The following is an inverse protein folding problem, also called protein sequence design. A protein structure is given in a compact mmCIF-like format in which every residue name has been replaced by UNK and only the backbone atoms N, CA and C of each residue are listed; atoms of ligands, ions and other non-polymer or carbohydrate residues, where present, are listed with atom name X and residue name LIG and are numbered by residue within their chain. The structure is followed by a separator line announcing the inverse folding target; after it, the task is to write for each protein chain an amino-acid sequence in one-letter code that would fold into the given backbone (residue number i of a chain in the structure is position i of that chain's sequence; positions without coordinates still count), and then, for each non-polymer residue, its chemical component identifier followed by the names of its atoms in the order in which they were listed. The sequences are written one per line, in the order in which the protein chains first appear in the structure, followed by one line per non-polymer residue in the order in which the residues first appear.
data_IF_881869980205
#
_entry.id   IF_881869980205
#
_cell.length_a   1.000
_cell.length_b   1.000
_cell.length_c   1.000
_cell.angle_alpha   90.00
_cell.angle_beta   90.00
_cell.angle_gamma   90.00
#
_symmetry.space_group_name_H-M   'P 1'
#
loop_
_entity.id
_entity.type
_entity.pdbx_description
1 polymer ?
#
# COMPACT_ATOMS: atom_id res chain seq x y z
N UNK A 1 -37.36 61.43 -9.42
CA UNK A 1 -37.70 62.15 -10.58
C UNK A 1 -36.95 62.43 -10.81
N UNK A 2 -36.83 63.18 -11.98
CA UNK A 2 -36.84 61.59 -13.25
C UNK A 2 -36.41 61.54 -13.34
N UNK A 3 -36.59 60.09 -13.69
CA UNK A 3 -37.41 59.29 -15.39
C UNK A 3 -36.56 59.11 -16.38
N UNK A 4 -36.52 57.82 -17.42
CA UNK A 4 -36.80 57.57 -19.15
C UNK A 4 -35.31 57.32 -19.40
N UNK A 5 -35.24 55.91 -19.78
CA UNK A 5 -36.23 55.08 -20.48
C UNK A 5 -35.33 54.01 -21.31
N UNK A 6 -35.67 52.82 -21.20
CA UNK A 6 -35.36 51.41 -21.95
C UNK A 6 -34.39 51.00 -22.66
N UNK A 7 -34.22 49.58 -23.22
CA UNK A 7 -34.43 48.85 -24.20
C UNK A 7 -34.58 47.34 -23.87
N UNK A 8 -35.17 46.63 -23.99
CA UNK A 8 -35.10 45.36 -23.92
C UNK A 8 -35.23 44.77 -25.28
N UNK A 9 -34.73 43.36 -25.14
CA UNK A 9 -34.61 42.25 -26.18
C UNK A 9 -35.25 41.10 -26.10
N UNK A 10 -35.43 40.60 -26.16
CA UNK A 10 -35.99 39.28 -26.04
C UNK A 10 -36.00 38.11 -27.18
N UNK A 11 -36.02 36.91 -26.14
CA UNK A 11 -36.09 35.63 -26.97
C UNK A 11 -35.13 34.93 -27.45
N UNK A 12 -35.60 33.51 -26.67
CA UNK A 12 -34.82 32.13 -27.05
C UNK A 12 -35.29 31.39 -28.28
N UNK A 13 -34.70 30.41 -29.45
CA UNK A 13 -35.62 29.44 -28.31
C UNK A 13 -34.85 27.66 -28.90
N UNK A 14 -35.05 26.65 -28.25
CA UNK A 14 -35.32 24.95 -28.11
C UNK A 14 -34.80 24.74 -29.16
N UNK A 15 -34.45 23.27 -28.98
CA UNK A 15 -34.73 22.30 -29.67
C UNK A 15 -33.91 20.74 -28.33
N UNK A 16 -35.19 20.40 -28.96
CA UNK A 16 -35.42 18.84 -28.52
C UNK A 16 -35.10 18.14 -29.75
N UNK A 17 -35.05 16.62 -29.54
CA UNK A 17 -35.22 15.13 -30.47
C UNK A 17 -34.60 14.49 -30.72
N UNK A 18 -34.10 13.26 -29.63
CA UNK A 18 -34.58 12.74 -29.79
C UNK A 18 -34.33 11.32 -30.46
N UNK A 19 -34.50 10.31 -30.00
CA UNK A 19 -34.40 8.42 -31.23
C UNK A 19 -33.32 7.96 -31.43
N UNK A 20 -33.50 6.57 -30.79
CA UNK A 20 -34.02 5.03 -31.24
C UNK A 20 -32.55 4.26 -31.74
N UNK A 21 -32.12 3.12 -31.27
CA UNK A 21 -31.64 1.97 -31.05
C UNK A 21 -31.19 1.23 -32.78
N UNK A 22 -29.94 1.14 -32.87
CA UNK A 22 -29.74 -0.24 -33.78
C UNK A 22 -28.86 -1.26 -33.30
N UNK A 23 -29.63 -2.20 -32.77
CA UNK A 23 -28.79 -4.12 -32.84
C UNK A 23 -28.29 -4.33 -34.25
N UNK A 24 -27.01 -4.26 -34.86
CA UNK A 24 -26.73 -5.09 -35.81
C UNK A 24 -25.93 -6.18 -35.72
N UNK A 25 -25.96 -7.52 -35.54
CA UNK A 25 -25.55 -8.42 -35.35
C UNK A 25 -24.84 -8.82 -37.04
N UNK A 26 -23.72 -8.95 -37.51
CA UNK A 26 -23.51 -9.51 -38.55
C UNK A 26 -22.01 -10.67 -37.92
N UNK A 27 -22.77 -11.99 -37.64
CA UNK A 27 -22.24 -13.05 -38.12
C UNK A 27 -21.53 -13.40 -39.32
N UNK A 28 -20.30 -13.33 -40.23
CA UNK A 28 -19.31 -14.31 -41.08
C UNK A 28 -18.02 -12.92 -41.20
N UNK A 29 -17.02 -13.81 -40.73
CA UNK A 29 -15.52 -14.02 -40.58
C UNK A 29 -14.73 -13.71 -42.02
N UNK A 30 -13.96 -12.67 -42.25
CA UNK A 30 -12.69 -13.36 -42.60
C UNK A 30 -11.60 -13.95 -41.83
N UNK A 31 -10.87 -15.11 -41.97
CA UNK A 31 -9.76 -15.29 -41.81
C UNK A 31 -8.44 -14.23 -41.96
N UNK A 32 -7.39 -14.31 -41.43
CA UNK A 32 -6.04 -13.75 -41.36
C UNK A 32 -6.28 -12.17 -41.30
N UNK A 33 -5.69 -11.74 -39.99
CA UNK A 33 -4.60 -11.15 -39.37
C UNK A 33 -3.98 -11.81 -38.34
N UNK A 34 -2.44 -11.81 -38.88
CA UNK A 34 -1.23 -12.36 -38.14
C UNK A 34 -1.48 -11.17 -36.69
N UNK A 35 -1.43 -12.56 -35.42
CA UNK A 35 -0.58 -12.18 -34.27
C UNK A 35 -0.20 -10.21 -34.23
N UNK A 36 -1.26 -9.54 -33.69
CA UNK A 36 -1.26 -8.42 -33.09
C UNK A 36 -1.39 -9.15 -31.90
N UNK A 37 -0.34 -10.32 -31.14
CA UNK A 37 -0.55 -10.21 -29.63
C UNK A 37 -0.65 -9.43 -28.41
N UNK A 38 -2.07 -9.74 -27.03
CA UNK A 38 -1.67 -8.57 -26.56
C UNK A 38 -0.44 -7.79 -26.58
N UNK A 39 0.04 -6.66 -26.40
CA UNK A 39 1.35 -5.81 -25.95
C UNK A 39 1.25 -6.61 -24.57
N UNK A 40 2.22 -7.41 -24.09
CA UNK A 40 2.54 -7.44 -22.79
C UNK A 40 3.14 -5.94 -22.28
N UNK A 41 2.07 -5.51 -21.60
CA UNK A 41 2.03 -4.70 -20.66
C UNK A 41 3.19 -5.55 -19.72
N UNK A 42 4.53 -5.20 -19.17
CA UNK A 42 5.64 -6.13 -18.78
C UNK A 42 4.98 -6.36 -17.68
N UNK A 43 3.76 -7.29 -17.22
CA UNK A 43 3.60 -7.03 -15.69
C UNK A 43 4.67 -7.17 -14.86
N UNK A 44 5.09 -6.05 -14.38
CA UNK A 44 6.30 -5.64 -13.83
C UNK A 44 6.78 -6.84 -12.47
N UNK A 45 7.27 -7.74 -12.58
CA UNK A 45 7.82 -8.92 -12.00
C UNK A 45 9.36 -8.68 -11.34
N UNK A 46 9.30 -7.50 -11.91
CA UNK A 46 10.57 -6.44 -10.87
C UNK A 46 10.05 -5.99 -9.72
N UNK A 47 10.36 -6.06 -8.75
CA UNK A 47 10.29 -5.87 -7.38
C UNK A 47 9.86 -4.18 -6.94
N UNK A 48 9.28 -4.35 -5.43
CA UNK A 48 8.14 -3.28 -5.26
C UNK A 48 9.29 -2.41 -4.52
N UNK A 49 9.25 -0.79 -3.93
CA UNK A 49 9.58 -0.44 -3.74
C UNK A 49 9.09 0.63 -3.06
N UNK A 50 8.30 0.88 -1.81
CA UNK A 50 7.45 2.47 -1.44
C UNK A 50 7.88 3.15 -0.62
N UNK A 51 7.99 4.24 -0.49
CA UNK A 51 8.62 5.24 0.55
C UNK A 51 7.64 6.57 1.29
N UNK A 52 7.13 6.76 2.21
CA UNK A 52 6.32 7.86 2.73
C UNK A 52 6.63 8.61 3.95
N UNK A 53 6.76 9.70 3.52
CA UNK A 53 6.81 10.45 4.92
C UNK A 53 5.57 10.95 6.33
N UNK A 54 5.11 10.45 6.09
CA UNK A 54 3.58 10.96 6.80
C UNK A 54 2.43 9.90 6.44
N UNK A 55 1.61 9.09 6.71
CA UNK A 55 0.05 8.52 6.52
C UNK A 55 -0.49 8.43 7.94
N UNK A 56 -1.75 9.26 7.27
CA UNK A 56 -2.78 9.61 8.82
C UNK A 56 -3.96 8.87 8.16
N UNK A 57 -4.49 7.87 8.72
CA UNK A 57 -5.94 7.42 8.73
C UNK A 57 -6.55 8.03 10.05
N UNK A 58 -7.03 9.11 10.30
CA UNK A 58 -8.14 10.06 11.33
C UNK A 58 -9.24 10.30 11.06
N UNK A 59 -10.16 9.87 11.88
CA UNK A 59 -11.37 10.51 12.12
C UNK A 59 -11.73 11.23 12.74
N UNK A 60 -12.28 12.24 12.21
CA UNK A 60 -12.88 13.67 13.16
C UNK A 60 -14.23 13.22 13.52
N UNK A 61 -14.61 13.49 14.69
CA UNK A 61 -16.00 13.72 15.03
C UNK A 61 -16.23 15.25 15.32
N UNK A 62 -16.86 15.72 14.79
CA UNK A 62 -17.49 17.15 14.98
C UNK A 62 -18.60 17.36 15.36
N UNK A 63 -18.98 18.31 16.78
CA UNK A 63 -20.46 18.40 17.05
C UNK A 63 -21.19 17.50 17.93
N UNK A 64 -20.96 16.76 19.01
CA UNK A 64 -21.57 15.53 19.40
C UNK A 64 -21.77 14.22 18.19
N UNK A 65 -20.11 14.27 17.91
CA UNK A 65 -20.42 12.59 16.29
C UNK A 65 -21.72 13.09 15.56
N UNK A 66 -22.06 14.26 15.17
CA UNK A 66 -22.62 14.56 14.40
C UNK A 66 -22.50 14.35 12.87
N UNK A 67 -21.27 15.10 13.12
CA UNK A 67 -20.47 15.49 11.58
C UNK A 67 -19.04 13.95 11.67
N UNK A 68 -18.87 13.17 10.73
CA UNK A 68 -17.75 12.27 11.12
C UNK A 68 -17.07 12.66 9.42
N UNK A 69 -15.64 13.16 9.15
CA UNK A 69 -15.05 13.61 8.66
C UNK A 69 -13.67 12.93 8.66
N UNK A 70 -13.48 11.76 7.41
CA UNK A 70 -12.40 11.23 7.59
C UNK A 70 -11.00 11.85 7.06
N UNK A 71 -9.94 11.86 7.55
CA UNK A 71 -8.91 12.72 7.40
C UNK A 71 -7.63 11.48 6.91
N UNK A 72 -7.83 10.80 5.81
CA UNK A 72 -6.51 10.09 5.44
C UNK A 72 -5.81 11.07 4.03
N UNK A 73 -4.16 11.39 4.82
CA UNK A 73 -3.60 11.91 3.53
C UNK A 73 -2.30 11.15 3.82
N UNK A 74 -1.68 11.25 2.57
CA UNK A 74 -0.72 10.44 2.15
C UNK A 74 0.97 11.56 1.96
N UNK A 75 1.84 12.01 2.73
CA UNK A 75 2.28 13.30 2.01
C UNK A 75 3.93 12.28 1.56
N UNK A 76 4.58 12.93 0.65
CA UNK A 76 5.85 12.46 -0.30
C UNK A 76 5.56 11.29 -0.42
N UNK A 77 4.92 10.63 -0.94
CA UNK A 77 4.42 9.43 -1.39
C UNK A 77 5.43 8.87 -2.51
N UNK A 78 6.26 7.91 -2.65
CA UNK A 78 6.74 7.37 -3.77
C UNK A 78 7.03 6.54 -3.88
N UNK A 79 6.56 5.65 -4.72
CA UNK A 79 7.09 4.20 -5.09
C UNK A 79 7.99 4.34 -6.47
N UNK A 80 7.99 2.98 -6.46
CA UNK A 80 9.82 2.62 -7.26
C UNK A 80 9.30 2.79 -8.59
N UNK A 81 10.89 3.26 -9.32
CA UNK A 81 11.53 4.26 -9.31
C UNK A 81 10.89 5.34 -9.61
N UNK A 82 11.55 6.28 -8.03
CA UNK A 82 11.24 7.43 -7.85
C UNK A 82 11.75 8.13 -6.42
N UNK A 83 12.33 9.37 -6.54
CA UNK A 83 12.12 10.06 -5.20
C UNK A 83 11.74 11.18 -4.77
N UNK A 84 11.15 11.87 -4.23
CA UNK A 84 11.08 13.54 -3.31
C UNK A 84 11.62 13.46 -2.67
N UNK A 85 12.41 15.03 -2.39
CA UNK A 85 13.23 15.52 -1.80
C UNK A 85 12.47 17.10 -1.49
N UNK A 86 12.54 17.19 -0.02
CA UNK A 86 11.52 18.41 -0.19
C UNK A 86 12.22 18.85 1.08
N UNK A 87 12.64 20.44 1.10
CA UNK A 87 12.95 21.32 2.38
C UNK A 87 11.77 22.29 2.57
N UNK A 88 11.81 22.00 3.96
CA UNK A 88 10.58 22.93 4.47
C UNK A 88 9.07 22.57 3.95
N UNK A 89 8.87 20.88 4.22
CA UNK A 89 7.58 20.65 4.00
C UNK A 89 6.84 21.10 4.84
N UNK A 90 5.97 21.60 3.89
CA UNK A 90 3.88 22.54 4.66
C UNK A 90 3.21 21.47 4.23
N UNK A 91 2.35 20.78 4.80
CA UNK A 91 0.98 20.77 3.91
C UNK A 91 -0.27 21.12 4.60
N UNK A 92 -0.80 21.74 4.02
CA UNK A 92 -1.97 22.22 4.81
C UNK A 92 -3.45 21.55 4.03
N UNK A 93 -4.37 21.21 4.90
CA UNK A 93 -5.92 21.34 4.51
C UNK A 93 -6.60 22.54 4.65
N UNK A 94 -7.75 22.72 3.74
CA UNK A 94 -8.83 23.20 3.62
C UNK A 94 -10.20 22.92 4.56
N UNK A 95 -10.56 23.69 5.23
CA UNK A 95 -12.05 23.43 5.43
C UNK A 95 -12.69 22.55 6.46
N UNK A 96 -11.59 21.62 7.33
CA UNK A 96 -11.95 20.97 8.54
C UNK A 96 -11.85 21.88 10.19
N UNK A 97 -11.57 23.38 10.14
CA UNK A 97 -11.32 23.61 11.41
C UNK A 97 -12.51 24.74 10.88
N UNK A 98 -13.41 24.75 11.00
CA UNK A 98 -14.35 25.90 10.82
C UNK A 98 -14.14 26.35 9.30
N UNK A 99 -13.94 26.20 8.16
CA UNK A 99 -13.51 26.86 7.64
C UNK A 99 -12.18 27.25 6.83
N UNK A 100 -11.56 27.56 8.06
CA UNK A 100 -9.62 27.62 8.26
C UNK A 100 -8.72 26.68 7.01
N UNK A 101 -7.67 27.47 6.80
CA UNK A 101 -6.26 25.98 6.26
C UNK A 101 -5.82 25.93 7.64
N UNK A 102 -5.38 24.32 8.03
CA UNK A 102 -4.25 24.41 9.19
C UNK A 102 -3.64 23.36 8.48
N UNK A 103 -2.22 23.03 9.51
CA UNK A 103 -0.91 22.78 8.88
C UNK A 103 -1.16 20.91 9.66
N UNK A 104 -1.12 20.31 9.13
CA UNK A 104 -1.19 19.14 9.42
C UNK A 104 -0.03 18.71 9.85
N UNK A 105 1.20 18.80 8.72
CA UNK A 105 2.72 18.82 9.01
C UNK A 105 3.59 19.93 8.72
N UNK A 106 4.43 20.36 9.18
CA UNK A 106 5.63 20.97 9.17
C UNK A 106 6.64 20.07 9.24
N UNK A 107 7.91 20.37 8.39
CA UNK A 107 9.31 19.47 8.63
C UNK A 107 10.38 20.27 7.94
N UNK A 108 11.60 20.30 8.49
CA UNK A 108 12.55 21.05 7.65
C UNK A 108 13.13 20.27 6.63
N UNK A 109 13.21 18.89 6.89
CA UNK A 109 13.93 18.02 6.01
C UNK A 109 12.37 16.79 5.84
N UNK A 110 12.33 16.66 4.13
CA UNK A 110 11.37 15.38 3.99
C UNK A 110 11.91 14.97 3.22
N UNK A 111 12.50 13.72 2.77
CA UNK A 111 13.17 12.76 2.05
C UNK A 111 12.63 11.38 1.77
N UNK A 112 12.22 11.20 0.36
CA UNK A 112 11.68 9.83 0.26
C UNK A 112 12.44 9.31 -0.80
N UNK A 113 12.76 8.01 -1.20
CA UNK A 113 13.38 7.42 -2.02
C UNK A 113 12.71 5.79 -2.70
N UNK A 114 12.41 5.54 -3.70
CA UNK A 114 11.73 4.22 -3.71
C UNK A 114 12.84 3.93 -5.04
N UNK A 115 13.52 2.72 -5.18
CA UNK A 115 14.28 2.36 -6.07
C UNK A 115 14.11 0.89 -6.38
N UNK A 116 14.09 0.12 -7.66
CA UNK A 116 14.72 -1.00 -8.00
C UNK A 116 15.41 -0.98 -9.52
N UNK A 117 16.51 -1.75 -9.03
CA UNK A 117 17.67 -1.66 -9.94
C UNK A 117 18.65 -2.94 -9.56
N UNK A 118 18.86 -3.89 -10.30
CA UNK A 118 19.85 -4.86 -10.57
C UNK A 118 19.27 -5.69 -9.64
N UNK A 119 18.26 -6.72 -9.39
CA UNK A 119 18.06 -7.40 -8.60
C UNK A 119 17.91 -6.75 -6.95
N UNK A 120 17.71 -5.28 -6.46
CA UNK A 120 17.48 -4.92 -5.38
C UNK A 120 16.03 -4.00 -5.44
N UNK A 121 15.08 -4.04 -4.36
CA UNK A 121 14.53 -3.21 -4.30
C UNK A 121 14.49 -2.70 -2.95
N UNK A 122 14.62 -1.27 -3.02
CA UNK A 122 15.17 -0.39 -1.63
C UNK A 122 14.04 1.31 -1.59
N UNK A 123 13.32 1.22 -0.29
CA UNK A 123 12.68 1.74 0.02
C UNK A 123 13.72 3.03 0.92
N UNK A 124 13.76 4.07 1.28
CA UNK A 124 14.34 4.63 2.00
C UNK A 124 13.07 6.30 2.41
N UNK A 125 12.90 6.56 3.87
CA UNK A 125 12.59 7.49 4.11
C UNK A 125 13.52 8.73 5.50
N UNK A 126 13.55 9.90 5.28
CA UNK A 126 13.58 10.24 6.07
C UNK A 126 13.40 11.47 6.75
N UNK A 127 13.07 12.19 7.70
CA UNK A 127 12.02 13.11 8.06
C UNK A 127 12.94 13.79 9.22
N UNK A 128 12.83 15.04 9.04
CA UNK A 128 13.56 15.91 10.25
C UNK A 128 12.67 17.12 10.81
N UNK A 129 13.37 17.45 12.24
CA UNK A 129 12.19 18.75 12.78
C UNK A 129 11.23 19.02 12.46
N UNK A 130 10.41 17.23 12.44
CA UNK A 130 8.72 17.65 11.83
C UNK A 130 7.59 17.74 13.32
N UNK A 131 6.68 18.44 12.98
CA UNK A 131 5.91 18.84 13.80
C UNK A 131 4.33 18.14 13.30
N UNK A 132 3.41 17.34 13.86
CA UNK A 132 2.33 16.96 13.65
C UNK A 132 1.06 17.74 14.00
N UNK A 133 0.26 17.83 13.84
CA UNK A 133 -0.91 18.87 14.59
C UNK A 133 -2.45 18.02 13.59
N UNK A 134 -3.12 17.78 14.35
CA UNK A 134 -4.42 17.84 14.51
C UNK A 134 -5.51 18.57 14.86
N UNK A 135 -6.85 18.36 13.90
CA UNK A 135 -7.53 19.31 14.58
C UNK A 135 -8.20 19.30 15.54
N UNK A 136 -8.65 20.58 16.55
CA UNK A 136 -8.99 20.55 17.99
C UNK A 136 -7.89 20.60 18.79
N UNK A 137 -6.20 20.93 18.35
CA UNK A 137 -5.72 21.07 19.44
C UNK A 137 -4.59 22.14 18.26
N UNK A 138 -4.98 23.47 18.83
CA UNK A 138 -4.09 24.52 17.84
C UNK A 138 -2.74 24.81 18.60
N UNK A 139 -2.62 24.88 19.97
CA UNK A 139 -1.78 25.02 21.08
C UNK A 139 -0.76 23.92 21.25
N UNK A 140 -1.04 22.76 20.96
CA UNK A 140 -0.16 21.75 20.90
C UNK A 140 -0.24 20.84 19.64
N UNK A 141 0.95 20.56 19.12
CA UNK A 141 1.32 19.72 18.26
C UNK A 141 1.04 18.21 18.92
N UNK A 142 0.30 17.12 17.78
CA UNK A 142 0.08 16.01 18.65
C UNK A 142 1.55 15.34 18.61
N UNK A 143 2.58 15.44 17.81
CA UNK A 143 3.84 14.82 18.19
C UNK A 143 4.88 15.83 17.02
N UNK A 144 5.75 16.02 18.31
CA UNK A 144 7.59 16.68 17.49
C UNK A 144 8.57 15.80 17.53
N UNK A 145 9.01 15.75 16.87
CA UNK A 145 10.48 14.90 16.20
C UNK A 145 11.73 15.54 16.15
N UNK A 146 12.60 15.10 16.30
CA UNK A 146 14.37 15.58 15.89
C UNK A 146 14.37 14.81 14.40
N UNK A 147 15.37 14.05 14.18
CA UNK A 147 15.29 13.02 12.97
C UNK A 147 15.04 11.73 12.99
N UNK A 148 14.13 11.13 12.31
CA UNK A 148 13.42 9.67 12.22
C UNK A 148 13.95 9.52 10.77
N UNK A 149 14.53 8.00 10.76
CA UNK A 149 14.95 7.16 9.16
C UNK A 149 14.57 6.19 9.27
N UNK A 150 14.09 5.08 8.11
CA UNK A 150 13.49 4.08 8.05
C UNK A 150 14.15 3.57 6.67
N UNK A 151 14.77 2.47 6.44
CA UNK A 151 15.01 1.57 5.26
C UNK A 151 14.23 0.14 5.32
N UNK A 152 13.93 -0.07 4.15
CA UNK A 152 13.46 -1.36 3.72
C UNK A 152 14.38 -1.87 2.65
N UNK A 153 15.27 -2.87 2.92
CA UNK A 153 15.86 -3.36 1.81
C UNK A 153 15.57 -4.87 1.60
N UNK A 154 15.25 -5.00 -0.32
CA UNK A 154 14.88 -6.60 -0.42
C UNK A 154 15.84 -6.94 -1.33
N UNK A 155 16.71 -7.95 -1.49
CA UNK A 155 17.48 -8.31 -2.74
C UNK A 155 17.48 -9.80 -2.60
N UNK A 156 16.97 -9.81 -4.43
CA UNK A 156 16.81 -11.42 -4.46
C UNK A 156 17.89 -12.53 -4.27
N UNK A 157 17.24 -13.37 -3.73
CA UNK A 157 17.89 -14.17 -3.15
C UNK A 157 18.67 -14.31 -1.35
N UNK A 158 18.32 -13.04 -0.89
CA UNK A 158 18.57 -12.47 0.25
C UNK A 158 16.93 -12.60 1.39
N UNK A 159 17.80 -12.63 2.43
CA UNK A 159 16.43 -11.92 3.71
C UNK A 159 16.49 -10.84 3.34
N UNK A 160 15.15 -10.01 3.33
CA UNK A 160 14.47 -9.31 3.43
C UNK A 160 15.05 -8.27 4.93
N UNK A 161 15.45 -7.08 4.77
CA UNK A 161 16.35 -6.20 5.88
C UNK A 161 15.37 -4.86 5.96
N UNK A 162 14.68 -5.11 7.31
CA UNK A 162 14.22 -3.66 7.46
C UNK A 162 15.00 -2.90 8.92
N UNK A 163 15.24 -1.34 8.78
CA UNK A 163 16.15 -1.01 9.41
C UNK A 163 15.07 0.45 9.87
N UNK A 164 15.16 0.78 11.16
CA UNK A 164 13.96 2.51 11.16
C UNK A 164 15.21 2.70 12.74
N UNK A 165 15.61 3.69 12.54
CA UNK A 165 16.64 4.73 13.73
C UNK A 165 15.89 6.27 13.87
N UNK A 166 15.62 6.43 15.59
CA UNK A 166 15.07 7.26 15.70
C UNK A 166 15.95 8.74 16.70
N UNK A 167 16.53 9.31 16.16
CA UNK A 167 17.46 10.55 16.55
C UNK A 167 17.26 11.52 17.22
N UNK A 168 17.23 11.81 18.37
CA UNK A 168 16.81 13.07 19.39
C UNK A 168 15.32 12.86 19.92
N UNK A 169 15.30 13.85 20.72
CA UNK A 169 13.86 14.02 21.49
C UNK A 169 12.61 13.71 20.66
N UNK A 170 11.84 13.07 21.48
CA UNK A 170 10.33 12.92 20.79
C UNK A 170 9.08 14.22 22.13
N UNK A 171 8.67 15.05 21.56
CA UNK A 171 7.31 15.71 22.37
C UNK A 171 5.75 15.18 21.80
N UNK A 172 5.27 14.35 22.82
CA UNK A 172 4.02 14.05 22.62
C UNK A 172 3.23 15.22 23.23
N UNK A 173 2.54 15.55 22.99
CA UNK A 173 1.26 16.62 23.21
C UNK A 173 1.55 17.84 24.19
N UNK A 174 2.71 17.88 23.81
CA UNK A 174 3.89 19.45 24.70
C UNK A 174 4.48 18.38 25.99
N UNK A 175 4.77 16.81 25.96
CA UNK A 175 5.41 16.86 26.72
C UNK A 175 6.54 15.82 26.07
N UNK A 176 7.39 16.08 26.94
CA UNK A 176 8.85 15.46 26.41
C UNK A 176 8.76 13.81 27.17
N UNK A 177 9.19 13.34 26.25
CA UNK A 177 9.23 11.53 26.48
C UNK A 177 10.99 11.28 26.30
N UNK A 178 11.13 10.39 27.01
CA UNK A 178 12.75 9.78 27.08
C UNK A 178 12.28 8.23 26.17
N UNK A 179 13.07 8.35 25.23
CA UNK A 179 12.76 7.28 24.11
C UNK A 179 13.23 6.02 24.82
N UNK A 180 12.74 4.39 24.98
CA UNK A 180 13.38 3.38 24.68
C UNK A 180 13.86 3.11 23.05
N UNK A 181 14.81 2.23 22.91
CA UNK A 181 15.26 1.76 21.46
C UNK A 181 14.08 0.86 20.66
N UNK A 182 12.85 0.60 21.43
CA UNK A 182 12.21 0.53 20.95
C UNK A 182 10.75 -0.03 21.65
N UNK A 183 9.77 -0.42 21.28
CA UNK A 183 8.54 -0.83 22.29
C UNK A 183 7.40 -0.04 21.56
N UNK A 184 6.81 -0.12 22.61
CA UNK A 184 5.11 0.82 22.86
C UNK A 184 5.25 1.65 24.76
N UNK A 185 5.12 2.92 24.31
CA UNK A 185 4.94 3.92 24.93
C UNK A 185 3.42 4.38 24.83
N UNK A 186 2.76 4.65 26.17
CA UNK A 186 1.35 5.26 26.15
C UNK A 186 1.95 6.70 26.99
N UNK A 187 1.61 7.77 26.28
CA UNK A 187 0.83 9.51 26.92
C UNK A 187 -0.13 9.77 27.23
N UNK A 188 -0.80 9.93 28.29
CA UNK A 188 -1.83 9.98 28.66
C UNK A 188 -1.70 11.61 29.17
N UNK A 189 -2.66 13.00 28.84
CA UNK A 189 -2.34 14.18 28.83
C UNK A 189 -4.16 14.22 29.85
N UNK A 190 -3.78 15.15 31.02
CA UNK A 190 -5.36 15.03 31.20
C UNK A 190 -6.42 16.30 30.40
N UNK A 191 -7.31 16.22 30.19
CA UNK A 191 -8.18 17.66 29.60
C UNK A 191 -7.72 17.00 27.89
N UNK A 192 -6.98 16.13 27.35
CA UNK A 192 -6.77 16.77 25.81
C UNK A 192 -6.89 15.24 25.48
N UNK A 193 -6.00 14.03 25.87
CA UNK A 193 -6.37 12.51 25.45
C UNK A 193 -4.95 12.03 25.86
N UNK A 194 -5.40 10.76 25.09
CA UNK A 194 -4.23 9.30 25.35
C UNK A 194 -3.48 9.16 23.63
N UNK A 195 -2.15 9.25 23.96
CA UNK A 195 -1.53 8.77 22.39
C UNK A 195 -0.71 7.60 22.71
N UNK A 196 -0.37 6.40 21.75
CA UNK A 196 0.16 5.35 22.20
C UNK A 196 1.32 5.54 21.09
N UNK A 197 3.10 5.65 21.20
CA UNK A 197 3.89 5.55 20.41
C UNK A 197 4.44 3.81 20.50
N UNK A 198 4.30 3.56 19.16
CA UNK A 198 5.09 2.37 18.61
C UNK A 198 6.09 3.03 17.91
N UNK A 199 7.51 2.54 18.85
CA UNK A 199 8.54 2.65 18.38
C UNK A 199 9.58 1.94 17.07
N UNK A 200 10.31 2.30 16.14
CA UNK A 200 10.94 1.65 15.47
C UNK A 200 10.04 0.36 15.25
N UNK A 201 8.72 0.14 14.40
CA UNK A 201 8.41 -1.24 14.19
C UNK A 201 9.04 -1.86 13.11
N UNK A 202 9.38 -2.68 13.01
CA UNK A 202 9.95 -3.55 11.47
C UNK A 202 8.98 -4.81 11.17
N UNK A 203 8.62 -5.26 10.47
CA UNK A 203 8.07 -6.85 9.59
C UNK A 203 9.42 -7.09 8.31
N UNK A 204 9.55 -8.34 8.56
CA UNK A 204 10.22 -8.58 7.79
C UNK A 204 9.62 -10.22 7.39
N UNK A 205 9.12 -10.93 6.18
CA UNK A 205 8.58 -11.74 5.54
C UNK A 205 9.66 -12.61 4.85
N UNK A 206 9.65 -13.46 4.00
CA UNK A 206 10.47 -13.97 2.81
C UNK A 206 10.99 -13.12 1.81
N UNK A 207 10.06 -12.77 1.54
CA UNK A 207 10.10 -11.94 0.49
C UNK A 207 9.64 -10.38 0.93
N UNK A 208 9.40 -9.76 1.22
CA UNK A 208 8.85 -8.22 1.88
C UNK A 208 9.43 -7.75 3.07
N UNK A 209 9.94 -6.56 2.84
CA UNK A 209 10.07 -5.98 4.31
C UNK A 209 9.47 -4.42 4.54
N UNK A 210 9.06 -4.42 5.52
CA UNK A 210 8.66 -2.97 6.19
C UNK A 210 9.56 -2.26 7.52
N UNK A 211 9.81 -1.01 7.44
CA UNK A 211 10.23 -0.41 8.37
C UNK A 211 9.16 1.11 8.62
N UNK A 212 8.80 1.31 9.84
CA UNK A 212 8.09 2.31 9.98
C UNK A 212 8.85 3.18 11.33
N UNK A 213 9.07 4.44 11.59
CA UNK A 213 10.31 4.61 12.61
C UNK A 213 9.11 5.16 13.69
N UNK A 214 8.18 5.87 13.48
CA UNK A 214 6.75 5.89 14.27
C UNK A 214 5.25 5.85 13.95
N UNK A 215 4.84 5.02 14.63
CA UNK A 215 3.42 4.61 14.48
C UNK A 215 2.75 4.62 15.84
N UNK A 216 1.72 5.64 15.81
CA UNK A 216 1.13 6.56 16.64
C UNK A 216 -0.19 5.75 16.65
N UNK A 217 -1.28 5.09 17.42
CA UNK A 217 -2.42 5.52 18.03
C UNK A 217 -2.82 6.41 18.58
N UNK A 218 -4.27 7.34 18.25
CA UNK A 218 -4.10 8.75 18.78
C UNK A 218 -5.57 8.25 18.89
N UNK A 219 -5.99 9.28 20.53
CA UNK A 219 -7.28 9.26 20.97
C UNK A 219 -7.06 10.75 21.64
N UNK A 220 -8.26 11.83 20.39
CA UNK A 220 -8.02 13.47 21.44
C UNK A 220 -9.39 13.54 21.59
N UNK A 221 -9.67 14.15 22.77
CA UNK A 221 -11.02 14.63 22.88
C UNK A 221 -10.47 15.81 23.91
N UNK A 222 -10.41 17.09 23.43
CA UNK A 222 -10.20 18.17 24.17
C UNK A 222 -11.67 18.59 25.12
N UNK A 223 -11.03 18.48 26.46
CA UNK A 223 -12.20 18.73 27.81
C UNK A 223 -13.23 17.59 27.48
N UNK A 224 -13.17 17.00 27.11
CA UNK A 224 -14.33 15.62 26.84
C UNK A 224 -15.67 16.13 26.47
N UNK A 225 -15.46 17.21 25.40
CA UNK A 225 -16.87 18.02 25.23
C UNK A 225 -17.03 17.70 23.96
N UNK A 226 -16.91 16.45 23.09
CA UNK A 226 -17.13 15.66 21.91
C UNK A 226 -16.97 17.20 20.44
N UNK A 227 -16.38 18.07 20.81
CA UNK A 227 -16.38 19.30 19.57
C UNK A 227 -15.82 18.74 18.64
N UNK A 228 -14.28 18.03 19.22
CA UNK A 228 -13.48 17.53 17.64
C UNK A 228 -12.79 16.29 18.54
N UNK A 229 -13.39 15.43 18.62
CA UNK A 229 -12.86 14.30 19.04
C UNK A 229 -12.46 13.26 17.88
N UNK A 230 -10.83 13.12 17.91
CA UNK A 230 -10.14 12.34 16.83
C UNK A 230 -9.36 10.98 16.95
N UNK A 231 -9.55 10.01 16.41
CA UNK A 231 -9.77 9.15 16.84
C UNK A 231 -8.91 8.08 15.56
N UNK A 232 -7.69 7.57 15.72
CA UNK A 232 -7.10 6.57 14.51
C UNK A 232 -5.61 6.51 14.85
N UNK A 233 -4.71 6.74 13.42
CA UNK A 233 -3.48 6.24 13.73
C UNK A 233 -3.08 7.18 12.68
N UNK A 234 -1.45 7.55 12.81
CA UNK A 234 -0.70 8.76 12.39
C UNK A 234 0.57 7.42 11.70
N UNK A 235 1.22 7.45 11.12
CA UNK A 235 2.36 6.84 10.89
C UNK A 235 3.44 7.75 9.85
N UNK A 236 4.34 7.91 10.56
CA UNK A 236 5.53 8.89 10.32
C UNK A 236 7.05 7.89 9.58
N UNK A 237 7.37 8.00 8.66
CA UNK A 237 8.90 7.95 8.02
C UNK A 237 8.61 6.03 7.88
N UNK A 238 7.77 5.57 6.35
CA UNK A 238 7.43 4.32 6.27
C UNK A 238 7.83 4.14 5.20
N UNK A 239 8.98 3.40 4.91
CA UNK A 239 9.72 2.18 4.03
C UNK A 239 9.31 1.10 3.65
N UNK A 240 8.71 0.83 2.62
CA UNK A 240 8.76 -0.87 2.38
C UNK A 240 9.23 -1.43 0.65
N UNK A 241 9.60 -2.37 0.71
CA UNK A 241 9.84 -3.33 -0.05
C UNK A 241 9.63 -5.14 -0.36
N UNK A 242 9.44 -4.92 -1.75
CA UNK A 242 9.62 -6.28 -2.00
C UNK A 242 10.65 -6.83 -2.88
N UNK A 243 11.20 -8.26 -2.50
CA UNK A 243 12.19 -8.78 -3.54
C UNK A 243 11.34 -9.11 -5.07
N UNK A 244 12.11 -8.71 -6.27
CA UNK A 244 12.27 -8.94 -6.80
C UNK A 244 12.09 -10.26 -7.41
N UNK A 245 10.85 -11.21 -8.20
CA UNK A 245 11.11 -12.37 -8.58
C UNK A 245 12.64 -12.72 -9.41
N UNK A 246 13.06 -13.32 -8.97
CA UNK A 246 14.17 -14.40 -9.83
C UNK A 246 13.94 -15.05 -10.96
N UNK A 247 13.17 -14.25 -11.71
CA UNK A 247 12.80 -15.31 -13.03
C UNK A 247 13.92 -15.02 -13.51
N UNK A 248 14.63 -16.07 -13.88
CA UNK A 248 15.73 -16.76 -14.81
C UNK A 248 16.44 -16.04 -15.13
N UNK A 249 17.98 -15.68 -14.76
CA UNK A 249 18.90 -15.66 -14.85
C UNK A 249 18.93 -16.61 -16.32
N UNK A 250 19.00 -16.05 -17.50
CA UNK A 250 19.26 -16.71 -18.77
C UNK A 250 20.18 -18.28 -18.57
N UNK A 251 19.61 -19.20 -18.30
CA UNK A 251 20.25 -20.70 -18.30
C UNK A 251 21.32 -20.17 -19.23
N UNK A 252 22.61 -20.50 -18.43
CA UNK A 252 23.77 -20.68 -19.37
C UNK A 252 23.86 -21.36 -20.20
N UNK A 253 24.49 -20.89 -21.60
CA UNK A 253 23.74 -21.98 -22.90
C UNK A 253 25.00 -23.29 -22.55
N UNK A 254 24.53 -24.62 -22.64
CA UNK A 254 25.44 -25.62 -22.84
C UNK A 254 26.47 -25.51 -24.04
N UNK A 255 27.52 -25.61 -23.22
CA UNK A 255 28.90 -25.41 -24.17
C UNK A 255 29.12 -26.60 -25.06
N UNK A 256 29.37 -26.23 -26.40
CA UNK A 256 29.04 -27.75 -27.04
C UNK A 256 30.39 -28.65 -25.98
N UNK A 257 30.15 -29.80 -26.44
CA UNK A 257 31.02 -30.68 -25.89
C UNK A 257 31.76 -31.30 -27.21
N UNK A 258 32.97 -30.88 -27.53
CA UNK A 258 34.02 -31.75 -28.53
C UNK A 258 33.67 -33.40 -28.83
N UNK A 259 33.32 -33.47 -29.82
CA UNK A 259 33.00 -35.03 -30.22
C UNK A 259 34.60 -34.95 -30.79
N UNK A 260 34.73 -36.20 -30.03
CA UNK A 260 35.89 -37.39 -30.28
C UNK A 260 35.99 -38.95 -29.91
N UNK A 261 35.37 -39.78 -30.60
CA UNK A 261 36.21 -40.44 -31.24
C UNK A 261 36.70 -42.14 -30.73
N UNK A 262 36.36 -42.78 -31.08
CA UNK A 262 36.09 -44.54 -30.81
C UNK A 262 37.31 -45.37 -30.50
N UNK A 263 37.50 -46.43 -29.59
CA UNK A 263 38.58 -47.41 -29.89
C UNK A 263 37.98 -48.43 -28.92
N UNK A 264 37.98 -49.18 -29.49
CA UNK A 264 37.65 -50.84 -29.12
C UNK A 264 37.61 -51.80 -27.91
N UNK A 265 36.44 -52.24 -27.73
CA UNK A 265 36.70 -53.59 -26.89
C UNK A 265 37.47 -54.80 -27.08
N UNK A 266 38.14 -56.16 -26.13
CA UNK A 266 36.77 -56.98 -25.56
C UNK A 266 37.28 -57.51 -24.35
N UNK A 267 35.97 -58.40 -23.98
CA UNK A 267 35.94 -59.26 -23.06
C UNK A 267 35.99 -59.38 -21.14
N UNK A 268 35.25 -59.67 -20.63
CA UNK A 268 34.83 -61.19 -19.65
C UNK A 268 33.69 -60.93 -18.88
N UNK A 269 32.92 -61.86 -18.87
CA UNK A 269 31.12 -62.31 -18.20
C UNK A 269 31.46 -62.79 -16.95
N UNK A 270 30.63 -62.11 -16.23
CA UNK A 270 30.27 -63.41 -15.20
C UNK A 270 29.28 -62.50 -13.65
N UNK A 271 27.95 -62.70 -13.94
CA UNK A 271 26.87 -62.74 -12.90
C UNK A 271 26.27 -62.47 -11.47
N UNK A 272 25.96 -61.57 -11.25
CA UNK A 272 24.50 -62.22 -10.36
C UNK A 272 24.52 -60.78 -9.11
N UNK A 273 23.53 -60.29 -8.82
CA UNK A 273 22.73 -59.66 -7.86
C UNK A 273 22.72 -60.36 -6.40
N UNK A 274 22.34 -59.63 -5.43
CA UNK A 274 21.59 -58.30 -4.77
C UNK A 274 22.78 -57.70 -4.08
N UNK A 275 22.24 -56.35 -3.56
CA UNK A 275 22.64 -55.38 -2.75
C UNK A 275 21.93 -54.94 -1.75
N UNK A 276 22.45 -55.24 -0.35
CA UNK A 276 21.72 -54.62 1.08
C UNK A 276 21.99 -53.17 1.25
N UNK A 277 20.87 -52.40 2.19
CA UNK A 277 20.91 -51.35 2.93
C UNK A 277 21.67 -49.74 2.78
N UNK A 278 20.86 -49.28 2.65
CA UNK A 278 20.74 -47.93 3.80
C UNK A 278 19.87 -47.11 3.54
N UNK A 279 19.29 -46.52 4.47
CA UNK A 279 18.29 -45.10 4.58
C UNK A 279 18.89 -43.95 4.46
N UNK A 280 18.39 -42.73 3.43
CA UNK A 280 17.86 -41.67 3.81
C UNK A 280 16.98 -40.74 2.97
N UNK A 281 16.03 -40.36 4.19
CA UNK A 281 15.92 -38.92 2.95
C UNK A 281 15.10 -38.45 2.20
N UNK A 282 13.95 -38.11 1.75
CA UNK A 282 13.52 -36.77 0.66
C UNK A 282 12.10 -36.99 1.61
N UNK A 283 12.24 -36.07 2.57
CA UNK A 283 10.90 -36.04 3.46
C UNK A 283 10.32 -34.65 3.12
N UNK A 284 9.58 -34.34 2.19
CA UNK A 284 8.66 -33.33 1.30
C UNK A 284 7.33 -33.43 2.10
N UNK A 285 6.84 -32.72 3.20
CA UNK A 285 5.60 -32.52 3.63
C UNK A 285 3.93 -32.53 3.01
N UNK A 286 3.73 -33.44 2.19
CA UNK A 286 2.40 -33.17 1.91
C UNK A 286 1.45 -32.96 2.70
N UNK A 287 0.20 -32.06 3.68
CA UNK A 287 -0.20 -32.11 4.22
C UNK A 287 -1.80 -32.61 3.71
N UNK A 288 -2.33 -33.59 4.61
CA UNK A 288 -3.39 -34.62 4.01
C UNK A 288 -4.47 -33.79 4.54
N UNK A 289 -4.96 -32.82 3.83
CA UNK A 289 -6.40 -31.94 3.73
C UNK A 289 -6.55 -31.32 2.33
N UNK A 290 -5.94 -32.13 1.67
CA UNK A 290 -6.29 -31.05 0.25
C UNK A 290 -7.37 -32.22 -1.02
N UNK A 291 -8.72 -32.85 -0.36
CA UNK A 291 -9.41 -33.40 -0.45
C UNK A 291 -10.79 -32.45 -0.92
N UNK A 292 -10.97 -31.17 0.56
CA UNK A 292 -12.29 -30.75 0.69
C UNK A 292 -12.29 -29.42 0.10
N UNK A 293 -10.71 -28.86 -0.17
CA UNK A 293 -10.96 -27.61 -1.10
C UNK A 293 -11.07 -27.46 -2.74
N UNK A 294 -11.08 -28.81 -3.05
CA UNK A 294 -11.63 -29.07 -4.63
C UNK A 294 -12.74 -29.43 -4.69
N UNK A 295 -14.15 -29.74 -3.50
CA UNK A 295 -15.31 -29.80 -3.26
C UNK A 295 -16.39 -28.90 -2.96
N UNK A 296 -15.76 -27.62 -2.65
CA UNK A 296 -16.40 -26.27 -1.77
C UNK A 296 -17.40 -25.09 -2.84
N UNK A 297 -16.64 -25.08 -4.40
CA UNK A 297 -17.00 -24.09 -4.68
C UNK A 297 -18.01 -23.87 -5.60
N UNK A 298 -18.30 -25.30 -5.71
CA UNK A 298 -20.03 -25.74 -6.52
C UNK A 298 -21.02 -25.03 -5.43
N UNK A 299 -21.28 -24.86 -4.12
CA UNK A 299 -22.09 -25.04 -3.59
C UNK A 299 -21.77 -23.43 -3.21
N UNK A 300 -21.07 -22.85 -3.12
CA UNK A 300 -21.04 -21.19 -3.60
C UNK A 300 -21.90 -20.91 -4.32
N UNK A 301 -21.72 -21.27 -5.81
CA UNK A 301 -22.36 -20.50 -7.16
C UNK A 301 -23.66 -21.39 -6.99
N UNK A 302 -24.08 -22.25 -6.39
CA UNK A 302 -25.15 -22.14 -6.53
C UNK A 302 -26.10 -21.10 -5.50
N UNK A 303 -25.74 -21.29 -4.53
CA UNK A 303 -26.48 -20.46 -3.47
C UNK A 303 -26.31 -18.75 -3.54
N UNK A 304 -25.17 -18.33 -4.60
CA UNK A 304 -24.73 -17.10 -5.42
C UNK A 304 -25.75 -16.77 -6.58
N UNK A 305 -25.89 -17.78 -6.92
CA UNK A 305 -26.78 -17.36 -8.16
C UNK A 305 -28.59 -17.29 -8.43
N UNK A 306 -28.56 -18.23 -7.10
CA UNK A 306 -30.39 -18.38 -6.78
C UNK A 306 -30.92 -16.86 -6.28
N UNK A 307 -29.65 -16.21 -5.56
CA UNK A 307 -30.35 -15.09 -4.80
C UNK A 307 -30.49 -14.08 -5.66
N UNK A 308 -29.86 -13.74 -7.21
CA UNK A 308 -29.59 -12.83 -7.48
C UNK A 308 -30.26 -12.70 -8.63
N UNK A 309 -31.42 -14.07 -8.85
CA UNK A 309 -31.79 -14.43 -9.95
C UNK A 309 -34.01 -14.23 -8.91
N UNK A 310 -33.88 -14.17 -8.09
CA UNK A 310 -35.01 -13.96 -7.27
C UNK A 310 -35.10 -12.09 -6.83
N UNK A 311 -33.71 -11.66 -6.68
CA UNK A 311 -33.66 -10.05 -6.91
C UNK A 311 -34.43 -9.68 -8.14
N UNK A 312 -33.85 -10.00 -9.33
CA UNK A 312 -34.25 -9.76 -10.37
C UNK A 312 -35.84 -9.85 -10.50
N UNK A 313 -36.29 -11.22 -10.33
CA UNK A 313 -37.90 -11.30 -10.43
C UNK A 313 -38.80 -10.62 -9.74
N UNK A 314 -38.10 -9.70 -8.55
CA UNK A 314 -39.23 -9.18 -8.11
C UNK A 314 -39.09 -7.55 -8.41
N UNK A 315 -38.40 -7.14 -8.94
CA UNK A 315 -38.07 -6.10 -10.06
C UNK A 315 -39.20 -5.86 -10.96
N UNK A 316 -39.32 -7.16 -11.85
CA UNK A 316 -40.29 -6.97 -12.74
C UNK A 316 -41.69 -7.18 -12.39
N UNK A 317 -42.27 -7.27 -11.45
CA UNK A 317 -43.37 -7.29 -10.51
C UNK A 317 -44.00 -6.26 -10.13
N UNK A 318 -42.93 -4.81 -9.93
CA UNK A 318 -43.82 -3.56 -9.88
C UNK A 318 -44.00 -2.45 -10.98
N UNK A 319 -44.52 -2.64 -12.04
CA UNK A 319 -44.78 -1.94 -12.96
C UNK A 319 -46.07 -2.51 -13.41
#
# INVERSE_FOLDING_TARGET
MPSSTLTTVLRTPARRVAATAAVTALALGPTVLATAGPAAATEHSGGKAGAVVLRTGLDVSLLNKTVNVPLKVSLNEVQAPKSADRTALTAQLDGVDGGQPFSVLRADVARTKATVEGGKAEGFTELAHAKVHVPGLPLLSLIEVGQVTSKATCVAGEKPVAESNLLGGVTVLGKKITLSTGGTTSVKVPGVGEVTLGLSNRSTTDTTAAASALQLKVHVNPLNLNVAEVDGEVTLAEATCETPNAAEAPAPKPKPEPQGEKADTPVQKTQAQPAADKQDLAETGGNEMTPYIAGGAIVLLAAGGGAVAMARRGRNRAL
#
